data_IF_765403077017
#
_entry.id   IF_765403077017
#
_cell.length_a   1.000
_cell.length_b   1.000
_cell.length_c   1.000
_cell.angle_alpha   90.00
_cell.angle_beta   90.00
_cell.angle_gamma   90.00
#
_symmetry.space_group_name_H-M   'P 1'
#
loop_
_entity.id
_entity.type
_entity.pdbx_description
1 polymer ?
#
# COMPACT_ATOMS: atom_id res chain seq x y z
N UNK A 1 -18.57 -13.08 0.89
CA UNK A 1 -18.08 -12.41 -0.36
C UNK A 1 -18.63 -11.25 -1.52
N UNK A 2 -17.88 -10.73 -0.72
CA UNK A 2 -18.42 -9.15 -1.20
C UNK A 2 -17.28 -8.31 -1.69
N UNK A 3 -17.66 -7.16 -2.22
CA UNK A 3 -15.61 -6.17 -2.82
C UNK A 3 -15.15 -5.77 -1.38
N UNK A 4 -13.97 -6.32 -1.34
CA UNK A 4 -12.70 -5.51 -0.26
C UNK A 4 -12.79 -3.88 -0.15
N UNK A 5 -13.86 -3.30 0.15
CA UNK A 5 -14.00 -1.72 0.54
C UNK A 5 -12.90 -1.34 1.18
N UNK A 6 -12.38 -0.39 1.38
CA UNK A 6 -11.72 0.70 1.55
C UNK A 6 -12.22 1.96 2.05
N UNK A 7 -12.41 2.42 3.58
CA UNK A 7 -13.12 3.42 4.15
C UNK A 7 -11.30 4.72 4.23
N UNK A 8 -11.69 5.59 3.55
CA UNK A 8 -10.56 6.32 3.22
C UNK A 8 -10.81 6.99 4.19
N UNK A 9 -8.96 7.60 4.43
CA UNK A 9 -8.73 8.49 5.51
C UNK A 9 -7.43 8.65 5.01
N UNK A 10 -7.28 9.90 4.17
CA UNK A 10 -5.70 10.21 3.36
C UNK A 10 -5.89 11.50 2.98
N UNK A 11 -5.02 12.34 3.35
CA UNK A 11 -4.84 13.66 2.21
C UNK A 11 -4.17 13.16 1.15
N UNK A 12 -4.90 14.58 0.14
CA UNK A 12 -4.67 14.26 -1.37
C UNK A 12 -3.46 14.94 -1.21
N UNK A 13 -2.01 14.42 -2.44
CA UNK A 13 -1.16 14.86 -2.33
C UNK A 13 -1.21 16.15 -3.80
N UNK A 14 -1.03 17.60 -3.21
CA UNK A 14 -1.12 18.80 -3.66
C UNK A 14 -0.01 18.23 -5.16
N UNK A 15 -0.17 18.33 -6.23
CA UNK A 15 0.29 18.73 -7.24
C UNK A 15 0.90 20.38 -7.60
N UNK A 16 1.68 21.13 -6.89
CA UNK A 16 1.75 22.70 -7.00
C UNK A 16 3.35 22.92 -6.98
N UNK A 17 3.92 23.49 -9.07
CA UNK A 17 5.58 23.17 -8.64
C UNK A 17 5.86 24.24 -8.13
N UNK A 18 5.34 25.01 -6.70
CA UNK A 18 6.17 26.19 -6.28
C UNK A 18 6.16 26.47 -5.03
N UNK A 19 6.58 25.20 -4.43
CA UNK A 19 7.35 24.72 -2.95
C UNK A 19 8.29 24.98 -2.93
N UNK A 20 9.22 25.24 -3.52
CA UNK A 20 10.93 25.07 -2.87
C UNK A 20 11.45 26.22 -2.70
N UNK A 21 10.63 27.71 -2.31
CA UNK A 21 10.93 29.06 -2.03
C UNK A 21 10.07 29.20 -0.70
N UNK A 22 9.31 28.17 -0.37
CA UNK A 22 8.55 28.50 1.16
C UNK A 22 9.11 27.91 2.25
N UNK A 23 10.12 26.90 2.11
CA UNK A 23 10.30 25.77 2.75
C UNK A 23 11.30 26.45 4.18
N UNK A 24 12.15 27.37 4.14
CA UNK A 24 13.61 28.29 5.09
C UNK A 24 12.58 28.62 6.47
N UNK A 25 10.97 29.15 5.83
CA UNK A 25 10.42 30.21 7.02
C UNK A 25 9.26 29.90 7.06
N UNK A 26 9.03 28.71 7.85
CA UNK A 26 8.00 28.72 8.55
C UNK A 26 7.88 27.88 10.23
N UNK A 27 8.13 28.85 11.09
CA UNK A 27 8.52 27.94 12.72
C UNK A 27 6.83 28.23 12.44
N UNK A 28 6.38 27.09 13.36
CA UNK A 28 5.00 26.80 14.13
C UNK A 28 4.20 27.72 13.90
N UNK A 29 3.29 27.34 12.37
CA UNK A 29 1.99 27.93 12.14
C UNK A 29 1.35 27.72 12.86
N UNK A 30 0.06 28.92 13.64
CA UNK A 30 -1.18 28.27 14.27
C UNK A 30 -2.22 27.79 13.44
N UNK A 31 -2.31 26.73 13.84
CA UNK A 31 -3.97 25.76 13.44
C UNK A 31 -4.56 27.19 12.14
N UNK A 32 -5.05 26.36 10.94
CA UNK A 32 -5.59 27.70 9.87
C UNK A 32 -6.83 27.98 10.23
N UNK A 33 -7.21 28.96 10.46
CA UNK A 33 -8.97 30.18 10.43
C UNK A 33 -9.37 29.26 9.49
N UNK A 34 -10.89 28.97 11.25
CA UNK A 34 -11.86 27.97 10.59
C UNK A 34 -12.57 28.55 9.09
N UNK A 35 -12.67 29.57 8.55
CA UNK A 35 -12.65 30.18 7.34
C UNK A 35 -12.48 29.74 6.02
N UNK A 36 -11.20 29.31 6.18
CA UNK A 36 -10.27 28.09 5.37
C UNK A 36 -10.73 27.15 5.29
N UNK A 37 -10.63 26.29 6.42
CA UNK A 37 -10.80 25.03 6.17
C UNK A 37 -12.47 25.05 5.39
N UNK A 38 -13.80 25.58 5.78
CA UNK A 38 -14.68 25.60 5.40
C UNK A 38 -15.13 26.27 3.68
N UNK A 39 -13.75 27.00 2.89
CA UNK A 39 -13.83 27.00 1.73
C UNK A 39 -13.08 25.87 0.54
N UNK A 40 -12.61 25.30 1.69
CA UNK A 40 -11.56 23.90 1.47
C UNK A 40 -12.77 22.98 0.93
N UNK A 41 -13.55 22.66 2.28
CA UNK A 41 -14.71 21.61 2.09
C UNK A 41 -15.55 21.40 0.97
N UNK A 42 -16.01 22.61 0.75
CA UNK A 42 -16.94 22.51 -0.46
C UNK A 42 -16.00 22.54 -1.83
N UNK A 43 -14.71 22.74 -1.96
CA UNK A 43 -14.32 22.44 -2.99
C UNK A 43 -14.00 21.04 -3.29
N UNK A 44 -13.14 19.92 -1.99
CA UNK A 44 -13.11 18.72 -2.05
C UNK A 44 -14.31 18.27 -2.34
N UNK A 45 -15.50 18.76 -1.91
CA UNK A 45 -16.91 18.29 -2.22
C UNK A 45 -16.86 17.63 -3.71
N UNK A 46 -16.96 19.15 -4.00
CA UNK A 46 -17.54 19.13 -5.47
C UNK A 46 -16.59 18.28 -6.66
N UNK A 47 -14.88 18.43 -5.83
CA UNK A 47 -13.73 17.85 -6.72
C UNK A 47 -14.35 16.54 -6.76
N UNK A 48 -14.78 15.68 -5.18
CA UNK A 48 -14.57 14.48 -5.12
C UNK A 48 -15.97 13.73 -5.89
N UNK A 49 -17.17 14.64 -5.99
CA UNK A 49 -18.28 14.33 -6.91
C UNK A 49 -18.44 14.15 -8.07
N UNK A 50 -17.19 14.77 -8.43
CA UNK A 50 -17.32 15.05 -9.96
C UNK A 50 -16.48 13.78 -10.50
N UNK A 51 -14.93 13.53 -9.76
CA UNK A 51 -13.72 12.89 -10.19
C UNK A 51 -13.84 11.25 -9.49
N UNK A 52 -14.45 11.01 -8.73
CA UNK A 52 -14.31 9.83 -8.33
C UNK A 52 -15.18 9.05 -8.36
N UNK A 53 -15.28 7.67 -8.67
CA UNK A 53 -16.20 6.90 -8.62
C UNK A 53 -16.49 6.17 -6.91
N UNK A 54 -17.50 6.36 -6.17
CA UNK A 54 -17.86 6.07 -4.89
C UNK A 54 -18.84 4.47 -4.85
N UNK A 55 -18.70 4.08 -4.16
CA UNK A 55 -19.60 2.67 -3.98
C UNK A 55 -20.40 2.44 -3.54
N UNK A 56 -21.91 2.66 -4.00
CA UNK A 56 -23.15 2.66 -3.63
C UNK A 56 -23.41 1.33 -3.01
N UNK A 57 -23.63 0.73 -1.52
CA UNK A 57 -23.75 -0.55 -1.20
C UNK A 57 -25.03 -1.10 -0.89
N UNK A 58 -25.90 -0.37 -1.47
CA UNK A 58 -27.50 -1.54 -1.61
C UNK A 58 -27.92 -1.36 -3.04
N UNK A 59 -26.51 -1.00 -4.17
CA UNK A 59 -26.90 -1.10 -5.03
C UNK A 59 -26.04 -1.70 -5.71
N UNK A 60 -24.82 -1.99 -5.15
CA UNK A 60 -23.99 -2.60 -5.46
C UNK A 60 -23.18 -1.68 -6.66
N UNK A 61 -23.10 -0.52 -6.87
CA UNK A 61 -22.61 0.10 -8.38
C UNK A 61 -21.23 0.66 -8.12
N UNK A 62 -20.14 1.19 -8.46
CA UNK A 62 -19.87 2.40 -8.97
C UNK A 62 -20.43 3.32 -9.30
N UNK A 63 -20.65 4.51 -8.75
CA UNK A 63 -21.16 5.82 -9.39
C UNK A 63 -20.52 6.98 -8.98
N UNK A 64 -20.49 7.69 -10.04
CA UNK A 64 -20.01 9.08 -9.62
C UNK A 64 -21.16 10.03 -10.32
N UNK A 65 -21.33 10.92 -10.34
CA UNK A 65 -21.77 12.57 -10.20
C UNK A 65 -21.49 13.13 -11.66
N UNK A 66 -22.46 12.90 -12.27
CA UNK A 66 -22.38 13.77 -14.14
C UNK A 66 -24.14 14.59 -13.84
N UNK A 67 -23.71 15.89 -13.81
CA UNK A 67 -24.79 16.72 -14.36
C UNK A 67 -26.38 16.50 -13.13
N UNK A 68 -25.96 16.01 -11.63
CA UNK A 68 -26.48 15.98 -10.43
C UNK A 68 -27.12 14.95 -10.65
N UNK A 69 -26.72 13.69 -11.65
CA UNK A 69 -27.15 12.15 -11.90
C UNK A 69 -25.65 11.39 -12.03
N UNK A 70 -26.46 10.59 -10.42
CA UNK A 70 -25.32 9.40 -10.81
C UNK A 70 -25.25 8.33 -11.32
N UNK A 71 -24.05 8.18 -11.94
CA UNK A 71 -23.94 7.14 -13.08
C UNK A 71 -22.76 6.01 -13.22
N UNK A 72 -22.98 5.22 -13.28
CA UNK A 72 -21.50 3.88 -13.59
C UNK A 72 -21.85 2.52 -13.70
N UNK A 73 -21.56 1.64 -13.24
CA UNK A 73 -21.82 0.29 -13.09
C UNK A 73 -21.73 -0.44 -11.98
N UNK A 74 -22.95 -1.11 -12.51
CA UNK A 74 -22.97 -2.15 -11.54
C UNK A 74 -21.42 -3.08 -11.03
N UNK A 75 -21.24 -3.32 -10.15
CA UNK A 75 -19.91 -4.27 -9.55
C UNK A 75 -19.72 -5.54 -9.69
N UNK A 76 -21.29 -6.61 -9.91
CA UNK A 76 -21.21 -7.77 -10.40
C UNK A 76 -21.46 -7.90 -12.04
N UNK A 77 -21.92 -7.18 -12.16
CA UNK A 77 -22.41 -7.36 -13.90
C UNK A 77 -21.48 -6.60 -14.91
N UNK A 78 -20.99 -5.78 -14.75
CA UNK A 78 -20.30 -4.10 -15.18
C UNK A 78 -20.86 -3.74 -16.15
N UNK A 79 -22.44 -3.64 -16.04
CA UNK A 79 -23.40 -3.29 -16.83
C UNK A 79 -23.73 -1.57 -16.61
N UNK A 80 -23.83 -1.00 -17.37
CA UNK A 80 -24.37 0.60 -16.93
C UNK A 80 -25.74 0.49 -15.64
N UNK A 81 -25.11 1.32 -14.51
CA UNK A 81 -25.97 1.73 -13.30
C UNK A 81 -26.22 2.72 -13.23
N UNK A 82 -27.20 3.21 -12.92
CA UNK A 82 -27.56 4.94 -12.26
C UNK A 82 -28.63 4.93 -11.22
N UNK A 83 -28.39 5.80 -10.52
CA UNK A 83 -29.50 6.47 -9.46
C UNK A 83 -29.89 7.84 -9.37
N UNK A 84 -30.74 8.41 -8.74
CA UNK A 84 -31.59 9.52 -8.44
C UNK A 84 -30.62 10.47 -7.25
N UNK A 85 -30.82 11.14 -6.67
CA UNK A 85 -30.32 11.42 -5.82
C UNK A 85 -30.06 10.93 -4.46
N UNK A 86 -28.38 10.84 -4.38
CA UNK A 86 -28.02 10.16 -3.80
C UNK A 86 -26.49 11.12 -2.90
N UNK A 87 -25.67 10.68 -2.26
CA UNK A 87 -24.71 11.19 -1.49
C UNK A 87 -24.02 10.02 -1.05
N UNK A 88 -22.56 9.86 -1.21
CA UNK A 88 -22.19 8.58 -0.67
C UNK A 88 -21.06 8.89 0.29
N UNK A 89 -21.66 10.31 1.15
CA UNK A 89 -20.78 10.43 2.67
C UNK A 89 -21.90 11.25 3.08
N UNK A 90 -22.17 11.13 4.67
CA UNK A 90 -22.62 12.26 5.13
C UNK A 90 -21.88 13.27 6.12
N UNK A 91 -20.68 13.32 6.07
CA UNK A 91 -19.82 14.39 6.13
C UNK A 91 -18.34 14.24 5.36
N UNK A 92 -18.45 15.72 4.68
CA UNK A 92 -17.35 15.99 4.10
C UNK A 92 -16.25 16.15 4.49
N UNK A 93 -15.93 16.76 5.68
CA UNK A 93 -15.07 17.26 6.67
C UNK A 93 -15.13 16.67 8.34
N UNK A 94 -14.47 15.91 8.98
CA UNK A 94 -15.15 15.53 10.12
C UNK A 94 -13.68 15.87 11.03
N UNK A 95 -14.13 16.90 11.77
CA UNK A 95 -13.21 17.75 12.71
C UNK A 95 -13.05 17.77 14.04
N UNK A 96 -14.10 17.24 14.39
CA UNK A 96 -14.37 16.85 16.17
C UNK A 96 -13.29 16.04 16.61
N UNK A 97 -11.94 15.62 15.89
CA UNK A 97 -11.19 15.19 16.60
C UNK A 97 -9.47 16.19 16.32
N UNK A 98 -9.49 17.13 15.76
CA UNK A 98 -8.62 17.96 15.49
C UNK A 98 -7.33 18.19 16.56
N UNK A 99 -5.98 17.47 16.05
CA UNK A 99 -5.53 17.94 14.85
C UNK A 99 -5.91 17.18 13.70
N UNK A 100 -6.08 15.53 14.43
CA UNK A 100 -6.91 14.63 13.54
C UNK A 100 -7.51 14.56 12.35
N UNK A 101 -7.88 15.16 11.43
CA UNK A 101 -8.99 15.50 10.23
C UNK A 101 -9.37 14.50 9.24
N UNK A 102 -10.39 14.17 9.24
CA UNK A 102 -10.73 12.91 8.39
C UNK A 102 -11.98 13.25 7.39
N UNK A 103 -11.61 13.28 6.02
CA UNK A 103 -12.64 13.73 4.66
C UNK A 103 -13.00 12.56 4.73
N UNK A 104 -14.11 12.58 4.25
CA UNK A 104 -15.27 11.20 3.63
C UNK A 104 -15.10 10.28 4.33
N UNK A 105 -15.62 10.07 6.24
CA UNK A 105 -14.77 9.26 6.48
C UNK A 105 -16.05 7.71 6.44
N UNK A 106 -17.12 8.45 5.88
CA UNK A 106 -18.12 7.04 5.59
C UNK A 106 -18.76 6.55 4.54
N UNK A 107 -17.89 7.40 3.55
CA UNK A 107 -17.95 6.94 2.09
C UNK A 107 -17.02 5.60 2.06
N UNK A 108 -17.66 5.05 0.96
CA UNK A 108 -16.46 3.94 0.28
C UNK A 108 -16.41 3.90 -1.07
N UNK A 109 -14.74 3.61 -1.08
CA UNK A 109 -14.44 3.75 -2.74
C UNK A 109 -13.09 2.55 -2.64
N UNK A 110 -12.84 2.84 -3.87
CA UNK A 110 -11.56 2.07 -4.14
C UNK A 110 -10.63 2.62 -5.39
N UNK A 111 -9.36 2.73 -5.06
CA UNK A 111 -7.97 3.05 -5.53
C UNK A 111 -8.17 2.91 -7.33
N UNK A 112 -7.88 1.50 -7.05
CA UNK A 112 -7.77 0.67 -8.12
C UNK A 112 -8.87 0.92 -9.46
N UNK A 113 -10.22 1.11 -8.33
CA UNK A 113 -11.01 1.03 -9.43
C UNK A 113 -11.17 2.55 -10.25
N UNK A 114 -10.95 3.17 -9.51
CA UNK A 114 -11.04 4.75 -10.05
C UNK A 114 -9.83 5.02 -10.82
N UNK A 115 -8.34 4.50 -10.50
CA UNK A 115 -7.36 4.23 -11.70
C UNK A 115 -7.25 3.76 -12.86
N UNK A 116 -8.02 2.13 -12.70
CA UNK A 116 -8.07 1.56 -14.03
C UNK A 116 -9.49 1.29 -14.72
N UNK A 117 -9.82 0.55 -13.18
CA UNK A 117 -10.92 -0.14 -13.99
C UNK A 117 -12.59 0.54 -14.54
N UNK A 118 -12.94 1.84 -14.53
CA UNK A 118 -13.51 2.75 -14.52
C UNK A 118 -13.22 3.18 -16.39
N UNK A 119 -11.97 2.77 -16.84
CA UNK A 119 -11.37 3.47 -17.80
C UNK A 119 -11.62 2.68 -19.06
N UNK A 120 -11.39 1.31 -18.60
CA UNK A 120 -11.53 0.19 -18.99
C UNK A 120 -12.95 -0.20 -19.51
N UNK A 121 -13.73 -0.12 -18.50
CA UNK A 121 -15.57 0.29 -18.80
C UNK A 121 -15.73 1.49 -19.42
N UNK A 122 -15.19 2.76 -19.49
CA UNK A 122 -15.30 3.35 -20.29
C UNK A 122 -14.79 3.24 -21.77
N UNK A 123 -14.28 1.76 -22.40
CA UNK A 123 -13.68 1.60 -23.51
C UNK A 123 -12.73 2.22 -24.05
N UNK A 124 -11.74 2.52 -23.02
CA UNK A 124 -10.68 2.85 -22.80
C UNK A 124 -9.42 1.62 -22.59
N UNK A 125 -9.80 0.67 -22.99
CA UNK A 125 -9.08 -0.66 -22.87
C UNK A 125 -7.64 -0.37 -23.65
N UNK A 126 -7.28 -0.35 -24.66
CA UNK A 126 -6.45 -0.43 -25.49
C UNK A 126 -6.01 0.86 -25.41
N UNK A 127 -6.12 1.75 -24.46
CA UNK A 127 -4.78 3.07 -24.20
C UNK A 127 -3.52 2.64 -23.95
N UNK A 128 -2.85 2.91 -23.94
CA UNK A 128 -1.42 3.04 -22.79
C UNK A 128 -1.81 3.62 -21.82
N UNK A 129 -1.35 2.61 -20.85
CA UNK A 129 -1.50 3.44 -19.09
C UNK A 129 -0.06 3.85 -18.33
N UNK A 130 0.98 2.82 -18.92
CA UNK A 130 2.09 3.11 -18.79
C UNK A 130 2.98 2.72 -19.87
N UNK A 131 4.38 3.53 -19.79
CA UNK A 131 5.68 3.44 -20.68
C UNK A 131 6.33 3.44 -19.64
N UNK A 132 7.30 2.29 -19.60
CA UNK A 132 8.25 2.28 -18.93
C UNK A 132 9.62 2.57 -19.69
N UNK A 133 10.18 3.07 -19.42
CA UNK A 133 11.31 3.69 -20.42
C UNK A 133 12.75 3.12 -19.97
N UNK A 134 13.24 1.97 -20.56
CA UNK A 134 14.24 1.20 -20.08
C UNK A 134 15.66 2.57 -20.03
N UNK A 135 16.24 1.74 -18.70
CA UNK A 135 18.01 2.34 -18.61
C UNK A 135 18.11 2.44 -19.65
N UNK A 136 19.36 3.75 -19.60
CA UNK A 136 19.83 4.20 -21.23
C UNK A 136 21.23 3.11 -21.42
N UNK A 137 21.31 2.65 -20.84
CA UNK A 137 22.59 1.29 -21.18
C UNK A 137 21.86 0.05 -21.69
N UNK A 138 20.31 -0.22 -21.71
CA UNK A 138 20.02 -0.87 -22.22
C UNK A 138 19.25 -0.61 -23.79
N UNK A 139 19.15 -1.00 -24.70
CA UNK A 139 18.46 -1.05 -25.96
C UNK A 139 17.39 -0.20 -26.36
N UNK A 140 16.98 1.03 -27.14
CA UNK A 140 16.15 2.12 -26.70
C UNK A 140 14.97 1.24 -27.78
N UNK A 141 14.89 0.32 -28.01
CA UNK A 141 14.10 -0.62 -28.74
C UNK A 141 13.10 -1.59 -27.41
N UNK A 142 13.79 -1.53 -26.10
CA UNK A 142 12.76 -1.87 -25.21
C UNK A 142 11.91 -1.63 -24.40
N UNK A 143 11.45 -0.47 -24.87
CA UNK A 143 10.02 0.42 -24.22
C UNK A 143 9.43 -0.08 -23.92
N UNK A 144 9.02 -0.86 -22.99
CA UNK A 144 7.46 -1.70 -22.03
C UNK A 144 6.77 -0.73 -21.86
N UNK A 145 5.26 -1.34 -22.56
CA UNK A 145 3.91 -0.62 -21.93
C UNK A 145 3.32 -1.65 -21.98
N UNK A 146 2.19 -0.96 -20.72
CA UNK A 146 0.85 -1.72 -20.58
C UNK A 146 -0.12 -0.92 -21.07
N UNK A 147 -1.00 -1.17 -21.57
CA UNK A 147 -2.88 -1.07 -21.63
C UNK A 147 -3.48 -0.96 -20.91
N UNK A 148 -4.31 0.01 -20.41
CA UNK A 148 -5.58 -0.13 -19.33
C UNK A 148 -6.00 -1.54 -19.05
N UNK A 149 -6.20 -2.20 -20.34
CA UNK A 149 -7.00 -3.28 -20.59
C UNK A 149 -5.71 -4.62 -20.02
N UNK A 150 -4.82 -4.63 -19.91
CA UNK A 150 -3.32 -5.51 -19.91
C UNK A 150 -3.58 -5.15 -18.11
N UNK A 151 -3.02 -3.74 -17.89
CA UNK A 151 -3.49 -3.36 -16.36
C UNK A 151 -4.02 -3.63 -15.49
N UNK A 152 -5.51 -3.85 -16.16
CA UNK A 152 -6.79 -4.34 -15.13
C UNK A 152 -6.30 -5.55 -15.30
N UNK A 153 -6.52 -6.27 -16.14
CA UNK A 153 -6.16 -7.67 -15.71
C UNK A 153 -5.46 -8.78 -15.04
N UNK A 154 -4.01 -8.31 -15.58
CA UNK A 154 -2.68 -8.15 -14.86
C UNK A 154 -2.87 -8.54 -13.15
N UNK A 155 -3.42 -7.09 -12.86
CA UNK A 155 -3.41 -6.81 -11.37
C UNK A 155 -4.83 -7.71 -10.62
N UNK A 156 -6.06 -7.94 -11.52
CA UNK A 156 -6.88 -8.25 -10.76
C UNK A 156 -6.59 -9.75 -10.85
N UNK A 157 -5.41 -10.97 -11.64
CA UNK A 157 -5.20 -11.59 -11.40
C UNK A 157 -3.78 -11.77 -9.85
N UNK A 158 -3.01 -10.86 -10.12
CA UNK A 158 -2.36 -10.37 -8.67
C UNK A 158 -2.89 -10.17 -7.87
N UNK A 159 -4.26 -9.89 -7.90
CA UNK A 159 -5.14 -9.60 -6.65
C UNK A 159 -5.48 -10.85 -5.85
N UNK A 160 -5.60 -11.85 -6.91
CA UNK A 160 -5.76 -13.41 -6.82
C UNK A 160 -4.88 -13.92 -5.75
N UNK A 161 -3.79 -14.16 -6.74
CA UNK A 161 -2.15 -14.78 -5.70
C UNK A 161 -2.39 -14.10 -4.62
N UNK A 162 -2.35 -12.44 -4.09
CA UNK A 162 -1.83 -12.12 -2.59
C UNK A 162 -3.51 -12.28 -1.64
N UNK A 163 -4.38 -12.90 -2.38
CA UNK A 163 -5.40 -13.54 -1.71
C UNK A 163 -5.99 -14.72 -1.20
N UNK A 164 -5.43 -15.32 -2.01
CA UNK A 164 -5.57 -17.29 -2.32
C UNK A 164 -4.29 -17.92 -1.62
N UNK A 165 -2.62 -17.25 -1.81
CA UNK A 165 -1.85 -18.02 -1.41
C UNK A 165 -0.76 -17.24 -0.67
N UNK A 166 -1.24 -16.18 -0.17
CA UNK A 166 -0.38 -15.74 0.96
C UNK A 166 -1.82 -15.00 1.99
N UNK A 167 -2.77 -15.25 1.67
CA UNK A 167 -4.16 -15.05 2.74
C UNK A 167 -3.96 -13.55 3.03
N UNK A 168 -3.76 -12.72 2.06
CA UNK A 168 -4.06 -11.49 2.30
C UNK A 168 -5.62 -10.57 2.69
N UNK A 169 -5.54 -9.66 2.84
CA UNK A 169 -7.11 -9.28 3.43
C UNK A 169 -6.82 -7.52 3.94
N UNK A 170 -7.75 -7.08 3.42
CA UNK A 170 -7.46 -5.19 4.07
C UNK A 170 -7.15 -5.09 5.27
N UNK A 171 -6.56 -3.90 5.45
CA UNK A 171 -5.78 -3.97 6.33
C UNK A 171 -4.37 -4.48 6.68
N UNK A 172 -3.92 -5.93 5.68
CA UNK A 172 -2.83 -5.93 6.06
C UNK A 172 -1.72 -4.88 5.20
N UNK A 173 -0.53 -5.46 4.98
CA UNK A 173 0.51 -4.58 5.15
C UNK A 173 1.81 -5.63 4.08
N UNK A 174 2.26 -4.98 3.04
CA UNK A 174 3.47 -5.83 2.36
C UNK A 174 4.17 -4.34 2.06
N UNK A 175 5.48 -5.12 1.66
CA UNK A 175 6.33 -4.39 1.72
C UNK A 175 7.08 -4.60 0.09
N UNK A 176 7.38 -3.65 -0.49
CA UNK A 176 8.11 -3.34 -1.97
C UNK A 176 9.51 -3.38 -1.39
N UNK A 177 10.30 -4.16 -2.48
CA UNK A 177 12.25 -4.17 -2.10
C UNK A 177 12.56 -4.67 -3.37
N UNK A 178 12.56 -3.54 -4.57
CA UNK A 178 12.75 -4.11 -6.17
C UNK A 178 12.67 -2.87 -6.85
N UNK A 179 13.43 -2.51 -8.25
CA UNK A 179 13.13 -1.62 -8.58
C UNK A 179 11.89 -0.91 -9.09
N UNK A 180 11.59 -0.13 -9.33
CA UNK A 180 10.24 0.59 -9.73
C UNK A 180 10.47 0.34 -11.54
N UNK A 181 9.09 -0.07 -11.62
CA UNK A 181 8.55 -0.81 -13.17
C UNK A 181 7.68 -0.59 -13.39
N UNK A 182 6.52 -1.36 -14.04
CA UNK A 182 5.41 -2.30 -14.60
C UNK A 182 4.79 -2.98 -13.97
N UNK A 183 6.17 -4.16 -13.67
CA UNK A 183 5.65 -5.04 -12.98
C UNK A 183 5.45 -4.63 -11.42
N UNK A 184 6.21 -3.69 -10.66
CA UNK A 184 6.03 -3.03 -9.33
C UNK A 184 4.40 -2.74 -9.20
N UNK A 185 3.85 -1.70 -10.28
CA UNK A 185 2.59 -1.33 -10.71
C UNK A 185 1.65 -2.18 -10.79
N UNK A 186 1.70 -3.30 -11.78
CA UNK A 186 0.40 -4.55 -11.18
C UNK A 186 0.33 -5.18 -9.91
N UNK A 187 1.46 -4.89 -9.28
CA UNK A 187 1.37 -5.91 -7.92
C UNK A 187 0.73 -4.30 -6.97
N UNK A 188 1.35 -3.61 -7.33
CA UNK A 188 0.52 -2.18 -6.43
C UNK A 188 -0.80 -2.13 -6.27
N UNK A 189 -1.31 -2.31 -7.53
CA UNK A 189 -2.87 -1.65 -8.08
C UNK A 189 -3.12 -3.07 -7.48
N UNK A 190 -2.68 -4.70 -7.28
CA UNK A 190 -3.49 -5.53 -6.91
C UNK A 190 -3.32 -5.19 -5.11
N UNK A 191 -2.85 -4.79 -4.57
CA UNK A 191 -3.01 -4.12 -3.12
C UNK A 191 -4.19 -3.40 -2.79
N UNK A 192 -4.21 -2.62 -3.91
CA UNK A 192 -5.00 -1.37 -3.80
C UNK A 192 -6.34 -1.57 -4.03
N UNK A 193 -6.54 -2.83 -4.99
CA UNK A 193 -7.79 -4.01 -5.10
C UNK A 193 -8.40 -4.38 -4.19
N UNK A 194 -7.25 -5.22 -2.88
CA UNK A 194 -7.90 -5.91 -1.79
C UNK A 194 -7.57 -4.71 -0.28
N UNK A 195 -7.78 -3.72 -0.87
CA UNK A 195 -7.41 -2.61 0.28
C UNK A 195 -6.16 -3.13 1.55
N UNK A 196 -4.72 -4.07 0.72
CA UNK A 196 -3.49 -3.98 1.72
C UNK A 196 -3.17 -2.86 1.54
N UNK A 197 -2.26 -2.40 2.43
CA UNK A 197 -1.41 -1.23 2.54
C UNK A 197 -0.03 -1.70 2.12
N UNK A 198 0.22 -0.85 1.13
CA UNK A 198 1.83 -1.01 0.46
C UNK A 198 2.63 -0.21 1.13
N UNK A 199 4.00 -0.07 1.11
CA UNK A 199 4.87 0.39 1.46
C UNK A 199 6.68 0.21 0.10
N UNK A 200 6.58 1.44 -0.47
CA UNK A 200 7.72 0.74 -1.57
C UNK A 200 9.16 1.93 -0.73
N UNK A 201 10.16 0.46 -0.68
CA UNK A 201 11.11 0.67 -0.22
C UNK A 201 12.76 1.52 -1.03
N UNK A 202 13.04 2.02 -0.98
CA UNK A 202 14.19 2.63 -1.83
C UNK A 202 14.55 1.40 -1.57
N UNK A 203 14.95 1.02 -3.10
CA UNK A 203 16.21 -0.09 -3.37
C UNK A 203 17.67 0.07 -2.65
N UNK A 204 17.92 1.66 -2.45
CA UNK A 204 19.66 1.35 -1.70
C UNK A 204 19.92 1.44 -0.46
N UNK A 205 18.45 0.97 0.09
CA UNK A 205 18.41 0.74 1.54
C UNK A 205 19.06 -0.52 2.06
N UNK A 206 20.38 0.04 3.01
CA UNK A 206 20.95 -1.40 3.81
C UNK A 206 19.86 -2.40 4.87
N UNK A 207 20.16 -3.49 4.35
CA UNK A 207 19.57 -4.59 4.57
C UNK A 207 19.33 -4.24 6.25
N UNK A 208 19.61 -3.75 7.25
CA UNK A 208 19.45 -3.68 8.73
C UNK A 208 18.20 -2.48 8.62
N UNK A 209 18.00 -1.76 7.98
CA UNK A 209 17.18 -0.52 7.80
C UNK A 209 16.06 -1.15 7.01
N UNK A 210 15.99 -1.66 6.25
CA UNK A 210 14.78 -3.26 5.37
C UNK A 210 14.41 -3.67 6.50
N UNK A 211 15.46 -4.42 7.53
CA UNK A 211 14.72 -5.42 8.45
C UNK A 211 13.56 -4.20 9.61
N UNK A 212 14.51 -2.84 9.80
CA UNK A 212 13.55 -2.37 10.86
C UNK A 212 12.08 -1.76 10.81
N UNK A 213 12.31 -2.03 8.90
CA UNK A 213 10.84 -1.01 8.07
C UNK A 213 9.91 -2.41 8.17
N UNK A 214 9.95 -3.77 7.89
CA UNK A 214 9.30 -4.78 8.12
C UNK A 214 9.10 -4.86 9.08
N UNK A 215 9.59 -4.82 10.39
CA UNK A 215 8.95 -5.15 11.97
C UNK A 215 8.27 -3.56 12.02
N UNK A 216 8.50 -2.54 11.93
CA UNK A 216 7.55 -1.27 12.08
C UNK A 216 6.34 -1.54 11.03
N UNK A 217 6.30 -2.02 9.79
CA UNK A 217 5.34 -2.18 9.39
C UNK A 217 4.20 -3.28 9.42
N UNK A 218 4.81 -4.80 10.60
CA UNK A 218 4.65 -5.73 10.65
C UNK A 218 4.07 -6.20 9.28
N UNK A 219 5.02 -6.33 8.34
CA UNK A 219 4.43 -6.81 7.42
C UNK A 219 4.69 -8.00 6.73
N UNK A 220 3.53 -8.93 6.09
CA UNK A 220 2.77 -10.13 6.44
C UNK A 220 3.60 -10.58 4.82
N UNK A 221 3.98 -9.84 3.44
CA UNK A 221 4.45 -10.21 2.64
C UNK A 221 5.72 -9.38 2.42
N UNK A 222 7.35 -9.57 1.79
CA UNK A 222 8.35 -9.02 0.90
C UNK A 222 8.17 -9.46 -0.11
N UNK A 223 7.90 -8.91 -1.01
CA UNK A 223 7.90 -8.49 -2.49
C UNK A 223 9.38 -7.48 -3.32
N UNK A 224 10.11 -8.71 -4.27
CA UNK A 224 11.55 -8.58 -4.61
C UNK A 224 11.53 -8.90 -6.02
N UNK A 225 12.34 -8.71 -6.50
CA UNK A 225 12.87 -9.11 -8.00
C UNK A 225 14.35 -10.29 -7.87
N UNK A 226 14.04 -11.37 -8.59
CA UNK A 226 14.80 -12.41 -9.14
C UNK A 226 16.06 -11.67 -9.48
N UNK A 227 17.12 -11.38 -8.56
CA UNK A 227 18.46 -11.00 -8.67
C UNK A 227 19.29 -10.49 -7.45
N UNK A 228 20.51 -10.94 -7.48
CA UNK A 228 21.09 -10.96 -6.04
C UNK A 228 20.88 -9.40 -5.41
N UNK A 229 21.29 -8.23 -6.42
CA UNK A 229 21.12 -7.23 -5.61
C UNK A 229 19.66 -6.72 -4.99
N UNK A 230 18.91 -7.32 -5.17
CA UNK A 230 17.46 -7.27 -4.52
C UNK A 230 16.98 -8.50 -3.70
N UNK A 231 17.01 -9.49 -3.95
CA UNK A 231 17.40 -10.84 -2.93
C UNK A 231 17.83 -11.22 -2.08
N UNK A 232 19.50 -10.80 -2.06
CA UNK A 232 20.12 -11.00 -0.98
C UNK A 232 19.67 -9.53 -0.10
N UNK A 233 20.21 -8.45 -0.25
CA UNK A 233 19.35 -7.80 0.97
C UNK A 233 18.17 -8.02 2.10
N UNK A 234 17.24 -8.69 0.94
CA UNK A 234 15.88 -8.58 1.88
C UNK A 234 15.90 -10.24 2.58
N UNK A 235 16.53 -11.13 1.59
CA UNK A 235 17.04 -12.31 2.77
C UNK A 235 18.26 -12.16 3.91
N UNK A 236 19.50 -11.08 3.85
CA UNK A 236 19.89 -10.89 4.76
C UNK A 236 19.60 -10.07 6.25
N UNK A 237 18.48 -9.12 5.69
CA UNK A 237 17.47 -8.68 6.68
C UNK A 237 16.58 -9.39 7.44
N UNK A 238 16.25 -10.23 6.81
CA UNK A 238 15.07 -11.10 7.44
C UNK A 238 16.02 -12.35 8.24
N UNK A 239 17.09 -12.58 7.48
CA UNK A 239 18.20 -13.66 8.67
C UNK A 239 18.89 -13.36 9.74
N UNK A 240 19.51 -11.99 9.65
CA UNK A 240 20.38 -10.91 10.74
C UNK A 240 19.04 -10.38 11.35
N UNK A 241 17.89 -10.55 11.50
CA UNK A 241 16.81 -9.69 12.86
C UNK A 241 17.00 -11.01 13.51
N UNK A 242 16.71 -10.40 15.06
CA UNK A 242 16.88 -11.32 15.80
C UNK A 242 15.81 -10.64 16.69
N UNK A 243 14.04 -11.44 17.04
CA UNK A 243 12.98 -10.40 17.58
C UNK A 243 13.51 -10.08 18.96
N UNK A 244 13.34 -9.14 19.47
CA UNK A 244 12.92 -8.96 20.73
C UNK A 244 12.86 -9.57 21.79
N UNK A 245 11.94 -10.63 21.88
CA UNK A 245 11.64 -11.43 22.37
C UNK A 245 12.67 -12.57 22.56
N UNK A 246 13.53 -12.73 21.09
CA UNK A 246 14.08 -14.11 21.25
C UNK A 246 15.46 -13.29 21.70
N UNK A 247 16.06 -12.25 21.56
CA UNK A 247 16.64 -11.42 22.13
C UNK A 247 17.08 -11.37 23.49
N UNK A 248 15.68 -11.12 23.96
CA UNK A 248 15.73 -11.02 25.69
C UNK A 248 15.55 -12.83 25.68
N UNK A 249 15.22 -13.13 25.49
CA UNK A 249 15.35 -14.84 25.49
C UNK A 249 17.05 -15.30 26.07
N UNK A 250 17.90 -14.85 24.41
CA UNK A 250 18.98 -15.34 24.55
C UNK A 250 19.69 -14.36 25.89
N UNK A 251 19.84 -12.80 25.91
CA UNK A 251 19.87 -12.50 27.09
C UNK A 251 19.89 -13.32 28.68
N UNK A 252 18.88 -13.56 28.82
CA UNK A 252 18.30 -14.28 29.81
C UNK A 252 19.27 -15.54 29.99
N UNK A 253 18.93 -16.29 29.13
CA UNK A 253 20.18 -17.46 29.23
C UNK A 253 21.89 -17.28 28.95
N UNK A 254 21.91 -16.09 28.78
CA UNK A 254 23.50 -15.62 28.61
C UNK A 254 24.16 -15.20 30.19
N UNK A 255 23.49 -14.56 30.82
CA UNK A 255 23.41 -14.09 31.61
C UNK A 255 22.68 -14.44 32.80
N UNK A 256 22.12 -15.67 33.19
CA UNK A 256 21.51 -16.48 34.14
C UNK A 256 20.13 -15.56 34.47
N UNK A 257 19.60 -14.52 34.22
CA UNK A 257 18.86 -13.53 34.77
C UNK A 257 17.44 -14.01 33.99
N UNK A 258 16.14 -13.87 35.49
CA UNK A 258 15.03 -13.69 34.50
C UNK A 258 14.47 -12.70 33.19
N UNK A 259 13.43 -12.99 32.71
CA UNK A 259 12.76 -11.94 31.84
C UNK A 259 12.82 -10.43 32.56
N UNK A 260 12.23 -10.78 33.62
CA UNK A 260 11.67 -9.77 34.50
C UNK A 260 12.85 -9.27 34.99
N UNK A 261 14.10 -9.54 35.32
CA UNK A 261 15.59 -8.53 35.54
C UNK A 261 15.89 -7.72 34.92
N UNK A 262 15.63 -8.37 33.62
CA UNK A 262 16.15 -8.02 31.89
C UNK A 262 15.44 -7.15 31.54
N UNK A 263 14.33 -6.76 32.08
CA UNK A 263 13.27 -5.55 31.95
C UNK A 263 13.38 -4.23 32.88
N UNK A 264 14.45 -3.67 31.81
CA UNK A 264 14.78 -2.35 32.53
C UNK A 264 13.12 -1.44 32.23
N UNK A 265 13.00 -1.15 32.94
CA UNK A 265 11.07 -0.08 32.75
C UNK A 265 12.07 1.14 32.65
N UNK A 266 12.52 1.91 31.25
CA UNK A 266 12.83 3.12 31.01
C UNK A 266 11.58 4.14 31.27
N UNK A 267 12.02 4.61 32.89
CA UNK A 267 10.87 5.55 33.22
C UNK A 267 11.46 7.07 32.98
N UNK A 268 11.87 6.89 31.74
CA UNK A 268 12.00 8.38 30.92
C UNK A 268 10.95 8.53 30.34
N UNK A 269 10.39 9.69 30.86
CA UNK A 269 8.88 10.33 30.09
C UNK A 269 9.08 10.49 28.53
N UNK A 270 8.61 9.27 28.08
CA UNK A 270 7.86 9.72 26.45
C UNK A 270 6.45 8.74 26.88
N UNK A 271 5.20 10.12 27.21
CA UNK A 271 4.22 9.42 26.80
C UNK A 271 4.11 9.21 25.36
N UNK A 272 4.18 8.53 24.76
CA UNK A 272 3.56 7.72 23.54
C UNK A 272 2.15 7.53 23.93
N UNK A 273 1.20 8.74 23.72
CA UNK A 273 -0.49 7.66 23.63
C UNK A 273 -0.95 7.26 22.85
N UNK A 274 -0.82 6.19 22.71
CA UNK A 274 -1.11 5.04 21.77
C UNK A 274 -2.47 5.01 21.72
N UNK A 275 -2.93 6.67 21.35
CA UNK A 275 -4.65 6.25 20.69
C UNK A 275 -4.18 5.30 19.35
N UNK A 276 -4.60 4.15 18.81
CA UNK A 276 -4.22 3.70 18.32
C UNK A 276 -5.12 4.78 17.03
N UNK A 277 -5.06 4.71 15.84
CA UNK A 277 -6.12 5.74 15.03
C UNK A 277 -7.00 4.84 14.58
N UNK A 278 -8.54 5.44 14.66
CA UNK A 278 -9.72 4.41 14.96
C UNK A 278 -10.19 4.28 13.90
N UNK A 279 -8.91 3.71 12.99
CA UNK A 279 -9.39 2.29 11.81
C UNK A 279 -9.94 1.36 12.40
N UNK A 280 -9.77 0.84 13.66
CA UNK A 280 -10.24 -0.68 13.84
C UNK A 280 -11.14 -0.30 15.37
N UNK A 281 -12.31 0.69 15.07
CA UNK A 281 -13.44 0.18 16.24
C UNK A 281 -14.77 -0.93 15.83
N UNK A 282 -14.16 -1.99 15.50
CA UNK A 282 -14.66 -3.01 14.92
C UNK A 282 -14.39 -4.62 15.33
N UNK A 283 -13.34 -5.03 16.02
CA UNK A 283 -12.59 -6.38 15.79
C UNK A 283 -12.41 -6.29 16.73
N UNK A 284 -12.60 -7.72 18.30
CA UNK A 284 -11.98 -7.78 19.50
C UNK A 284 -9.98 -8.08 19.18
N UNK A 285 -9.51 -7.60 19.94
CA UNK A 285 -7.85 -7.19 19.56
C UNK A 285 -7.57 -9.15 19.45
N UNK A 286 -7.46 -9.81 18.22
CA UNK A 286 -7.16 -11.45 18.07
C UNK A 286 -5.71 -11.19 18.89
N UNK A 287 -5.60 -11.78 20.06
CA UNK A 287 -4.54 -12.38 20.62
C UNK A 287 -3.61 -11.95 20.03
N UNK A 288 -2.55 -11.42 20.93
CA UNK A 288 -1.29 -11.02 20.19
C UNK A 288 -0.83 -12.19 20.09
N UNK A 289 -0.61 -12.55 18.63
CA UNK A 289 0.68 -14.27 18.30
C UNK A 289 1.53 -14.13 19.25
N UNK A 290 1.73 -14.51 20.76
CA UNK A 290 3.02 -15.30 21.04
C UNK A 290 3.90 -16.54 20.33
N UNK A 291 5.01 -16.18 19.81
CA UNK A 291 5.85 -16.49 18.47
C UNK A 291 5.63 -15.62 17.39
N UNK A 292 6.21 -14.72 17.04
CA UNK A 292 6.16 -13.68 15.89
C UNK A 292 8.44 -13.61 15.35
N UNK A 293 8.42 -14.66 15.26
CA UNK A 293 9.76 -15.18 14.06
C UNK A 293 8.90 -14.73 12.99
N UNK A 294 8.92 -13.13 13.04
CA UNK A 294 8.42 -12.31 11.98
C UNK A 294 7.46 -12.41 10.94
N UNK A 295 6.88 -14.22 10.52
CA UNK A 295 6.04 -14.59 10.03
C UNK A 295 5.58 -14.18 8.52
N UNK A 296 6.67 -13.32 8.08
CA UNK A 296 6.48 -12.18 7.16
C UNK A 296 7.01 -13.63 5.37
N UNK A 297 6.36 -13.66 4.54
CA UNK A 297 6.42 -14.55 3.21
C UNK A 297 7.26 -13.29 2.45
N UNK A 298 8.64 -13.82 1.64
CA UNK A 298 8.72 -13.50 0.29
C UNK A 298 8.53 -13.99 -0.99
N UNK A 299 7.85 -13.23 -1.35
CA UNK A 299 7.96 -13.11 -2.97
C UNK A 299 8.59 -12.75 -3.76
N UNK A 300 9.50 -13.20 -4.76
CA UNK A 300 10.18 -13.08 -5.51
C UNK A 300 9.56 -12.90 -7.08
N UNK A 301 9.57 -11.21 -7.88
CA UNK A 301 8.79 -11.86 -9.37
C UNK A 301 10.28 -12.00 -10.06
N UNK A 302 9.83 -13.19 -10.54
CA UNK A 302 11.20 -13.59 -11.60
C UNK A 302 10.65 -12.93 -13.51
N UNK A 303 9.50 -12.23 -12.94
CA UNK A 303 9.17 -11.29 -14.54
C UNK A 303 10.51 -10.10 -14.52
N UNK A 304 10.89 -10.00 -13.46
CA UNK A 304 12.00 -8.49 -13.92
C UNK A 304 13.28 -9.15 -13.54
N UNK A 305 13.62 -9.45 -14.83
CA UNK A 305 14.52 -9.73 -14.83
C UNK A 305 16.03 -8.90 -14.99
N UNK A 306 16.70 -8.84 -14.41
CA UNK A 306 18.17 -7.42 -14.70
C UNK A 306 19.06 -8.38 -15.15
N UNK A 307 20.25 -7.32 -15.97
CA UNK A 307 21.07 -8.08 -16.66
C UNK A 307 22.39 -8.31 -15.60
N UNK A 308 22.64 -9.85 -14.97
CA UNK A 308 23.70 -10.04 -14.22
C UNK A 308 25.30 -9.64 -15.08
N UNK A 309 26.25 -9.87 -14.70
CA UNK A 309 27.85 -9.81 -14.71
C UNK A 309 28.08 -10.89 -14.26
N UNK A 310 29.11 -11.94 -14.45
CA UNK A 310 29.39 -12.77 -13.92
C UNK A 310 30.00 -12.46 -12.64
N UNK A 311 30.13 -11.55 -11.64
CA UNK A 311 30.21 -11.72 -10.30
C UNK A 311 29.33 -11.85 -9.65
N UNK A 312 28.36 -11.09 -10.56
CA UNK A 312 26.75 -11.44 -9.80
C UNK A 312 26.11 -12.76 -9.79
N UNK A 313 26.39 -13.35 -10.90
CA UNK A 313 26.00 -14.74 -11.38
C UNK A 313 26.46 -15.63 -10.26
N UNK A 314 27.94 -15.26 -9.48
CA UNK A 314 28.44 -16.29 -8.46
C UNK A 314 28.31 -15.92 -7.57
N UNK A 315 27.14 -14.87 -7.01
CA UNK A 315 26.88 -14.98 -5.99
C UNK A 315 25.83 -15.63 -4.91
N UNK A 316 26.08 -16.53 -4.74
CA UNK A 316 25.31 -17.48 -3.57
C UNK A 316 24.08 -16.89 -3.12
N UNK A 317 22.44 -17.00 -3.29
CA UNK A 317 21.85 -16.89 -1.84
C UNK A 317 22.01 -17.07 -0.86
N UNK A 318 21.87 -16.07 -0.10
CA UNK A 318 21.56 -16.66 1.63
C UNK A 318 20.39 -17.98 1.65
N UNK A 319 20.65 -18.85 2.41
CA UNK A 319 19.44 -19.64 3.29
C UNK A 319 18.80 -18.58 3.66
N UNK A 320 17.25 -18.72 2.89
CA UNK A 320 16.35 -17.77 3.68
C UNK A 320 15.91 -18.84 4.74
N UNK A 321 15.43 -18.01 5.84
CA UNK A 321 15.03 -18.08 6.94
C UNK A 321 13.04 -18.27 6.92
N UNK A 322 12.78 -17.47 5.98
CA UNK A 322 11.27 -17.07 5.53
C UNK A 322 10.97 -18.33 3.87
N UNK A 323 9.70 -18.25 4.21
CA UNK A 323 8.87 -19.19 2.80
C UNK A 323 8.87 -18.47 1.69
N UNK A 324 9.70 -18.49 1.02
CA UNK A 324 9.69 -17.80 -0.32
C UNK A 324 9.26 -18.94 -1.47
N UNK A 325 8.32 -17.91 -2.10
CA UNK A 325 7.60 -18.10 -3.56
C UNK A 325 8.22 -17.54 -4.69
N UNK A 326 8.34 -18.17 -5.58
CA UNK A 326 8.91 -16.88 -6.81
C UNK A 326 7.92 -17.52 -7.88
N UNK A 327 7.50 -16.50 -8.54
CA UNK A 327 6.79 -16.57 -9.76
C UNK A 327 7.20 -15.52 -11.27
N UNK A 328 7.30 -16.45 -12.11
CA UNK A 328 7.88 -16.67 -13.40
C UNK A 328 7.50 -15.45 -14.52
N UNK A 329 5.38 -15.32 -14.49
CA UNK A 329 5.31 -14.08 -15.07
C UNK A 329 4.10 -14.63 -14.64
N UNK A 330 2.65 -13.54 -14.79
CA UNK A 330 1.48 -13.48 -14.90
C UNK A 330 1.04 -12.94 -15.93
N UNK A 331 1.40 -13.99 -17.07
CA UNK A 331 1.12 -13.82 -18.37
C UNK A 331 -0.78 -13.99 -18.22
N UNK A 332 -1.34 -12.73 -19.38
CA UNK A 332 -3.03 -13.04 -19.29
C UNK A 332 -3.13 -13.73 -20.47
#
# INVERSE_FOLDING_TARGET
>A
RGPFLVRMAGAFDLDDDDLDEALEAQEAAPAAPASRIVSSSVYFQKAATRNAFWYHPEQKAWLRSVDDKWQGWSAPSCEASSCGAWTPWEKVLDDSDAPFYRWFPDALTNAAFNEVDRHVLEGRGDSIAYIEEPDPLVPADAATQITRGQLLARSAAAAGVLRDDFSLSTGDRVLFFLPAGIEQIVWVEACKRLGVIYCCCNPSLPPEQLADRVVILRAKLVVTAHHPEWSYPVHKALNSFLPVPDAIDLAAASVGASKEELAIKWTNRVSVSVAEPPFLQGSEPAGLPQTALLGAKVLILGTIQLPMNELQAKVPEPPAKAETKTIASLEV
#
